data_IF_248669986467
#
_entry.id   IF_248669986467
#
_cell.length_a   1.000
_cell.length_b   1.000
_cell.length_c   1.000
_cell.angle_alpha   90.00
_cell.angle_beta   90.00
_cell.angle_gamma   90.00
#
_symmetry.space_group_name_H-M   'P 1'
#
loop_
_entity.id
_entity.type
_entity.pdbx_description
1 polymer ?
#
# COMPACT_ATOMS: atom_id res chain seq x y z
N UNK A 1 19.15 17.91 16.63
CA UNK A 1 18.69 17.87 15.48
C UNK A 1 19.04 15.94 15.57
N UNK A 2 17.38 15.64 15.28
CA UNK A 2 17.39 14.19 14.65
C UNK A 2 17.75 13.84 13.85
N UNK A 3 18.13 12.42 13.52
CA UNK A 3 18.43 11.56 12.38
C UNK A 3 17.69 11.10 11.85
N UNK A 4 17.52 10.90 10.70
CA UNK A 4 16.22 10.17 10.07
C UNK A 4 17.12 8.97 9.06
N UNK A 5 16.96 8.00 8.70
CA UNK A 5 17.92 7.44 7.95
C UNK A 5 16.51 7.15 6.82
N UNK A 6 16.40 7.25 5.80
CA UNK A 6 15.61 6.95 4.79
C UNK A 6 15.98 5.76 3.94
N UNK A 7 15.45 4.46 4.01
CA UNK A 7 16.22 3.22 2.60
C UNK A 7 15.36 3.25 1.66
N UNK A 8 16.31 3.42 0.49
CA UNK A 8 14.90 3.39 -0.75
C UNK A 8 14.66 4.44 -1.37
N UNK A 9 15.22 6.25 -1.46
CA UNK A 9 14.33 7.27 -1.27
C UNK A 9 14.03 7.47 -2.45
N UNK A 10 14.64 6.77 -3.29
CA UNK A 10 14.57 6.75 -5.15
C UNK A 10 13.61 6.14 -5.67
N UNK A 11 12.92 5.31 -4.80
CA UNK A 11 11.74 4.42 -5.18
C UNK A 11 10.74 4.02 -4.15
N UNK A 12 9.54 4.75 -4.44
CA UNK A 12 8.68 5.25 -5.70
C UNK A 12 9.47 6.52 -5.86
N UNK A 13 9.49 7.08 -7.38
CA UNK A 13 9.67 8.72 -7.75
C UNK A 13 9.49 9.54 -7.03
N UNK A 14 8.00 9.36 -6.48
CA UNK A 14 7.90 10.73 -5.54
C UNK A 14 8.36 10.37 -4.44
N UNK A 15 8.90 10.03 -3.50
CA UNK A 15 9.27 9.58 -2.01
C UNK A 15 10.40 10.66 -1.75
N UNK A 16 11.05 11.44 -2.72
CA UNK A 16 11.53 12.68 -2.34
C UNK A 16 10.81 13.64 -1.60
N UNK A 17 9.48 13.50 -1.97
CA UNK A 17 8.83 14.54 -1.05
C UNK A 17 8.79 14.12 0.49
N UNK A 18 8.73 13.10 0.77
CA UNK A 18 8.97 12.67 2.59
C UNK A 18 10.59 13.49 2.93
N UNK A 19 11.69 13.11 2.22
CA UNK A 19 12.28 13.41 1.87
C UNK A 19 12.59 14.58 2.51
N UNK A 20 12.18 15.57 1.66
CA UNK A 20 12.14 17.23 1.48
C UNK A 20 11.50 17.65 2.94
N UNK A 21 10.52 17.28 3.24
CA UNK A 21 9.75 17.75 4.26
C UNK A 21 9.80 17.06 5.73
N UNK A 22 10.94 16.08 6.20
CA UNK A 22 11.87 16.60 6.90
C UNK A 22 12.72 17.28 7.22
N UNK A 23 13.50 17.50 6.02
CA UNK A 23 14.71 18.27 6.54
C UNK A 23 14.26 19.63 6.19
N UNK A 24 12.70 20.10 5.71
CA UNK A 24 12.25 21.31 5.86
C UNK A 24 12.09 21.69 7.51
N UNK A 25 11.56 20.81 8.06
CA UNK A 25 11.45 20.28 9.45
C UNK A 25 12.94 20.51 10.51
N UNK A 26 13.78 20.74 9.68
CA UNK A 26 15.18 20.49 10.26
C UNK A 26 15.81 19.18 11.21
N UNK A 27 15.27 18.02 10.53
CA UNK A 27 15.51 16.88 10.54
C UNK A 27 16.98 16.33 10.32
N UNK A 28 18.10 15.97 9.92
CA UNK A 28 18.94 15.34 9.25
C UNK A 28 18.77 13.95 8.05
N UNK A 29 18.90 14.02 6.95
CA UNK A 29 17.89 12.89 5.95
C UNK A 29 18.82 12.72 5.74
N UNK A 30 19.28 11.10 6.13
CA UNK A 30 20.61 10.47 5.56
C UNK A 30 19.39 8.85 4.43
N UNK A 31 19.98 9.43 3.30
CA UNK A 31 19.72 7.97 2.05
C UNK A 31 20.49 6.97 2.21
N UNK A 32 19.92 5.57 2.02
CA UNK A 32 20.82 4.69 1.33
C UNK A 32 19.96 4.08 0.41
N UNK A 33 20.86 3.81 -0.59
CA UNK A 33 20.51 3.18 -2.14
C UNK A 33 21.68 2.49 -2.63
N UNK A 34 20.50 2.08 -3.68
CA UNK A 34 22.27 1.36 -5.05
C UNK A 34 22.20 1.88 -6.08
N UNK A 35 21.12 3.30 -6.54
CA UNK A 35 20.75 4.29 -7.64
C UNK A 35 22.35 5.07 -7.08
N UNK A 36 22.87 5.10 -8.22
CA UNK A 36 24.06 6.02 -8.31
C UNK A 36 23.76 7.40 -8.53
N UNK A 37 24.63 8.23 -7.11
CA UNK A 37 23.98 9.57 -6.79
C UNK A 37 23.69 10.51 -7.69
N UNK A 38 24.54 10.53 -9.07
CA UNK A 38 24.35 11.66 -10.62
C UNK A 38 22.88 10.99 -10.86
N UNK A 39 22.65 10.02 -10.97
CA UNK A 39 21.03 9.13 -11.66
C UNK A 39 19.88 9.84 -10.47
N UNK A 40 19.98 10.24 -9.32
CA UNK A 40 19.08 10.44 -8.35
C UNK A 40 18.71 12.04 -8.69
N UNK A 41 17.06 12.15 -8.73
CA UNK A 41 16.71 13.10 -8.92
C UNK A 41 17.57 14.38 -8.62
N UNK A 42 17.20 15.45 -8.72
CA UNK A 42 18.02 16.70 -8.40
C UNK A 42 17.09 16.84 -6.89
N UNK A 43 15.40 16.61 -7.37
CA UNK A 43 14.75 17.11 -5.81
C UNK A 43 15.24 16.10 -4.68
N UNK A 44 15.56 15.03 -4.99
CA UNK A 44 15.47 14.15 -3.88
C UNK A 44 17.38 14.17 -3.62
N UNK A 45 18.37 14.82 -4.43
CA UNK A 45 19.43 15.16 -4.16
C UNK A 45 19.91 16.50 -2.80
N UNK A 46 18.90 17.54 -3.52
CA UNK A 46 18.36 18.89 -2.50
C UNK A 46 17.82 17.83 -1.08
N UNK A 47 16.95 17.38 -0.80
CA UNK A 47 16.62 16.85 0.32
C UNK A 47 17.27 16.03 1.16
N UNK A 48 18.15 15.21 0.39
CA UNK A 48 19.01 14.46 1.86
C UNK A 48 20.37 15.54 1.98
N UNK A 49 20.63 15.02 3.23
CA UNK A 49 22.08 15.53 3.81
C UNK A 49 23.19 14.81 3.48
N UNK A 50 23.37 13.65 3.48
CA UNK A 50 23.64 12.76 2.72
C UNK A 50 23.11 11.38 2.25
N UNK A 51 24.03 10.80 0.94
CA UNK A 51 23.60 9.35 0.59
C UNK A 51 24.62 8.93 0.45
N UNK A 52 24.12 7.27 0.99
CA UNK A 52 25.72 5.97 0.93
C UNK A 52 24.68 5.06 0.22
N UNK A 53 25.66 5.03 -1.20
CA UNK A 53 25.46 4.37 -2.46
C UNK A 53 26.14 2.75 -1.36
N UNK A 54 25.04 1.70 -1.17
CA UNK A 54 25.57 0.25 -1.48
C UNK A 54 25.66 -0.06 -3.00
N UNK A 55 26.11 -1.13 -3.08
CA UNK A 55 26.64 -1.67 -4.53
C UNK A 55 25.11 -2.83 -4.38
N UNK A 56 24.39 -2.90 -3.80
CA UNK A 56 22.95 -3.92 -3.68
C UNK A 56 22.37 -3.83 -2.32
N UNK A 57 20.73 -2.90 -2.20
CA UNK A 57 19.77 -3.35 -1.78
C UNK A 57 19.55 -4.46 -0.61
N UNK A 58 19.45 -5.39 -1.57
CA UNK A 58 19.12 -6.84 -1.42
C UNK A 58 20.67 -7.67 -0.45
N UNK A 59 21.67 -6.77 -0.58
CA UNK A 59 22.79 -7.17 0.28
C UNK A 59 22.59 -6.51 1.82
N UNK A 60 22.35 -7.18 2.99
CA UNK A 60 21.94 -7.05 4.62
C UNK A 60 22.81 -5.88 4.88
N UNK A 61 24.90 -6.69 4.68
CA UNK A 61 25.84 -6.10 5.05
C UNK A 61 26.13 -5.10 4.58
N UNK A 62 25.64 -5.00 3.79
CA UNK A 62 26.11 -3.32 3.12
C UNK A 62 25.10 -2.38 3.20
N UNK A 63 23.77 -2.71 3.57
CA UNK A 63 23.27 -1.73 4.41
C UNK A 63 23.44 -1.44 5.94
N UNK A 64 23.50 -2.43 6.52
CA UNK A 64 23.96 -2.51 7.80
C UNK A 64 24.98 -1.73 7.76
N UNK A 65 26.12 -1.80 7.39
CA UNK A 65 27.71 -0.98 7.15
C UNK A 65 27.28 0.58 7.23
N UNK A 66 26.17 0.88 5.75
CA UNK A 66 25.55 1.93 5.46
C UNK A 66 24.98 2.94 7.05
N UNK A 67 24.09 1.79 7.54
CA UNK A 67 23.98 2.48 8.84
C UNK A 67 24.41 2.97 9.87
N UNK A 68 26.10 1.58 9.67
CA UNK A 68 26.96 2.04 11.40
C UNK A 68 27.92 3.15 10.84
N UNK A 69 27.91 3.48 9.14
CA UNK A 69 28.67 4.55 9.08
C UNK A 69 27.87 6.32 9.07
N UNK A 70 26.80 5.86 9.15
CA UNK A 70 25.98 6.82 9.23
C UNK A 70 26.21 7.24 11.27
N UNK A 71 25.57 6.16 11.56
CA UNK A 71 26.05 6.48 13.19
C UNK A 71 27.34 6.63 13.79
N UNK A 72 28.44 6.39 13.17
CA UNK A 72 29.61 7.32 13.50
C UNK A 72 29.77 8.33 13.40
N UNK A 73 29.31 9.07 11.95
CA UNK A 73 29.41 10.50 11.66
C UNK A 73 28.91 11.26 12.24
N UNK A 74 27.51 10.93 12.42
CA UNK A 74 26.00 11.72 13.42
C UNK A 74 25.38 11.40 14.55
N UNK A 75 26.14 10.36 14.90
CA UNK A 75 25.64 9.51 16.60
C UNK A 75 24.51 9.17 15.71
N UNK A 76 23.70 8.70 17.37
CA UNK A 76 22.87 7.92 17.39
C UNK A 76 21.53 7.99 15.91
N UNK A 77 20.82 7.60 15.39
CA UNK A 77 19.39 7.61 14.39
C UNK A 77 18.18 7.37 15.16
N UNK A 78 17.45 8.13 15.10
CA UNK A 78 16.06 8.70 15.80
C UNK A 78 15.18 7.57 15.05
N UNK A 79 15.46 7.61 13.66
CA UNK A 79 14.20 7.30 12.92
C UNK A 79 14.59 6.38 11.52
N UNK A 80 14.28 5.13 11.67
CA UNK A 80 14.87 4.86 10.02
C UNK A 80 13.76 3.78 9.53
N UNK A 81 13.09 4.43 8.09
CA UNK A 81 12.13 3.86 7.53
C UNK A 81 12.51 3.69 6.12
N UNK A 82 11.28 2.87 5.36
CA UNK A 82 11.45 2.90 3.79
C UNK A 82 10.39 3.42 3.22
N UNK A 83 9.20 3.40 4.16
CA UNK A 83 7.34 3.61 3.64
C UNK A 83 7.48 2.64 2.47
N UNK A 84 7.95 1.40 2.48
CA UNK A 84 7.67 0.72 1.75
C UNK A 84 7.72 -0.66 2.07
N UNK A 85 6.74 -1.48 1.39
CA UNK A 85 6.32 -2.77 2.08
C UNK A 85 7.85 -3.99 1.68
N UNK A 86 8.10 -3.75 0.17
CA UNK A 86 9.24 -4.40 0.05
C UNK A 86 10.30 -4.70 1.14
N UNK A 87 10.73 -3.06 1.45
CA UNK A 87 11.71 -3.14 2.45
C UNK A 87 11.51 -3.49 4.34
N UNK A 88 10.10 -3.27 4.48
CA UNK A 88 9.74 -3.46 5.61
C UNK A 88 10.20 -4.24 6.60
N UNK A 89 10.43 -5.80 6.47
CA UNK A 89 11.16 -6.79 7.01
C UNK A 89 12.32 -6.27 7.51
N UNK A 90 13.37 -5.82 5.76
CA UNK A 90 14.51 -5.49 6.25
C UNK A 90 14.85 -3.80 7.35
N UNK A 91 14.07 -2.93 7.29
CA UNK A 91 13.78 -1.90 8.06
C UNK A 91 13.75 -2.30 9.62
N UNK A 92 12.83 -3.39 9.93
CA UNK A 92 12.75 -3.91 11.12
C UNK A 92 14.11 -4.34 11.88
N UNK A 93 14.49 -5.40 11.01
CA UNK A 93 16.19 -6.08 11.23
C UNK A 93 16.77 -5.16 11.97
N UNK A 94 17.47 -3.44 11.11
CA UNK A 94 17.85 -2.79 11.03
C UNK A 94 17.81 -1.93 12.62
N UNK A 95 16.37 -1.47 12.55
CA UNK A 95 15.92 -1.03 14.03
C UNK A 95 16.82 -1.93 14.87
N UNK A 96 16.22 -2.92 14.88
CA UNK A 96 16.59 -4.17 16.42
C UNK A 96 17.81 -4.01 16.63
N UNK A 97 18.52 -4.31 15.19
CA UNK A 97 20.54 -4.61 15.50
C UNK A 97 21.01 -2.72 15.81
N UNK A 98 20.58 -1.97 16.05
CA UNK A 98 20.65 -0.68 15.60
C UNK A 98 20.11 0.07 17.46
N UNK A 99 19.18 -0.58 17.93
CA UNK A 99 18.24 0.00 19.02
C UNK A 99 17.57 1.05 18.51
N UNK A 100 17.22 1.46 17.95
CA UNK A 100 16.36 2.91 16.67
C UNK A 100 14.86 1.84 17.33
N UNK A 101 14.30 2.54 18.22
CA UNK A 101 13.17 2.43 18.79
C UNK A 101 11.66 2.84 18.40
N UNK A 102 12.28 3.80 16.99
CA UNK A 102 10.64 3.68 16.80
C UNK A 102 10.49 3.66 15.74
N UNK A 103 9.26 2.60 15.45
CA UNK A 103 9.08 1.80 14.24
C UNK A 103 8.62 0.22 15.01
N UNK A 104 8.17 -0.91 14.02
CA UNK A 104 7.98 -2.04 14.92
C UNK A 104 9.34 -2.75 14.23
N UNK A 105 9.99 -3.83 15.20
CA UNK A 105 10.99 -4.69 15.61
C UNK A 105 11.12 -5.75 15.11
N UNK A 106 11.67 -6.95 14.88
CA UNK A 106 11.51 -8.02 13.82
C UNK A 106 11.07 -9.15 14.74
N UNK A 107 10.64 -8.86 16.16
CA UNK A 107 9.49 -9.97 16.76
C UNK A 107 8.30 -9.25 16.41
N UNK A 108 7.97 -8.05 15.93
CA UNK A 108 6.42 -7.43 15.17
C UNK A 108 6.28 -8.07 14.08
N UNK A 109 7.14 -8.48 13.12
CA UNK A 109 7.29 -8.94 11.60
C UNK A 109 6.11 -10.04 11.11
N UNK A 110 6.01 -11.43 12.04
CA UNK A 110 4.84 -12.18 12.53
C UNK A 110 3.91 -11.92 12.21
N UNK A 111 3.24 -10.64 12.78
CA UNK A 111 2.04 -10.01 12.91
C UNK A 111 1.24 -9.22 12.38
N UNK A 112 2.59 -8.65 11.25
CA UNK A 112 2.09 -7.59 9.91
C UNK A 112 2.56 -7.98 9.16
N UNK A 113 3.01 -8.80 8.54
CA UNK A 113 3.39 -9.24 7.29
C UNK A 113 2.98 -10.57 6.96
N UNK A 114 2.13 -12.00 7.81
CA UNK A 114 1.96 -13.39 7.65
C UNK A 114 0.17 -13.11 7.64
N UNK A 115 -0.72 -12.89 6.43
CA UNK A 115 -1.68 -13.10 6.31
C UNK A 115 -2.69 -13.74 7.21
N UNK A 116 -1.99 -14.75 7.30
CA UNK A 116 -2.67 -16.10 8.68
C UNK A 116 -2.45 -15.47 10.06
N UNK A 117 -1.32 -14.64 10.34
CA UNK A 117 -1.06 -14.08 11.73
C UNK A 117 -2.05 -12.26 12.28
N UNK A 118 -2.08 -12.02 10.54
CA UNK A 118 -2.82 -11.12 11.51
C UNK A 118 -4.36 -10.79 11.72
N UNK A 119 -5.33 -11.75 11.56
CA UNK A 119 -6.36 -12.66 11.78
C UNK A 119 -6.88 -12.45 12.90
N UNK A 120 -5.98 -13.08 14.30
CA UNK A 120 -6.43 -12.98 15.62
C UNK A 120 -6.61 -12.31 15.66
N UNK A 121 -5.88 -10.82 15.65
CA UNK A 121 -5.99 -9.38 15.75
C UNK A 121 -7.21 -8.41 15.17
N UNK A 122 -7.56 -8.63 14.08
CA UNK A 122 -8.62 -8.27 12.81
C UNK A 122 -9.85 -9.10 14.47
N UNK A 123 -9.70 -10.21 14.78
CA UNK A 123 -10.84 -10.77 15.91
C UNK A 123 -11.05 -10.27 17.19
N UNK A 124 -10.10 -9.86 17.73
CA UNK A 124 -9.98 -9.41 18.80
C UNK A 124 -10.32 -8.10 19.26
N UNK A 125 -11.10 -7.36 18.08
CA UNK A 125 -11.78 -6.37 17.83
C UNK A 125 -12.94 -6.32 17.01
N UNK A 126 -13.43 -8.00 16.82
CA UNK A 126 -15.01 -7.67 16.67
C UNK A 126 -14.84 -7.88 14.56
N UNK A 127 -13.64 -7.56 14.41
CA UNK A 127 -13.87 -7.38 12.49
C UNK A 127 -13.76 -8.46 12.23
N UNK A 128 -15.03 -9.34 11.34
CA UNK A 128 -14.56 -10.55 11.05
C UNK A 128 -13.41 -10.99 9.67
N UNK A 129 -12.61 -11.98 9.65
CA UNK A 129 -11.90 -12.41 8.36
C UNK A 129 -12.45 -13.85 8.16
N UNK A 130 -11.77 -13.45 6.53
CA UNK A 130 -11.79 -15.00 5.41
C UNK A 130 -11.54 -15.88 6.44
N UNK A 131 -12.83 -17.33 6.47
CA UNK A 131 -12.03 -18.28 6.77
C UNK A 131 -10.70 -18.73 6.14
N UNK A 132 -10.02 -19.43 6.63
CA UNK A 132 -8.55 -20.18 5.93
C UNK A 132 -8.07 -20.93 6.54
N UNK A 133 -6.83 -21.83 5.67
CA UNK A 133 -5.82 -23.02 5.55
C UNK A 133 -5.15 -22.71 5.25
N UNK A 134 -3.51 -22.73 6.10
CA UNK A 134 -2.57 -23.17 5.29
C UNK A 134 -2.25 -24.13 4.34
N UNK A 135 -2.30 -24.14 3.02
CA UNK A 135 -1.82 -24.98 2.19
C UNK A 135 -0.78 -25.46 2.49
N UNK A 136 -1.00 -27.32 2.64
CA UNK A 136 -0.14 -28.53 3.09
C UNK A 136 -0.24 -29.59 1.74
N UNK A 137 -0.91 -30.42 1.92
CA UNK A 137 -1.75 -31.49 1.04
C UNK A 137 -2.72 -30.87 0.53
N UNK A 138 -3.09 -31.98 -0.80
CA UNK A 138 -4.23 -32.40 -1.02
C UNK A 138 -5.29 -32.26 -0.52
N UNK A 139 -5.31 -33.42 0.96
CA UNK A 139 -6.70 -33.50 1.24
C UNK A 139 -6.88 -32.82 2.23
N UNK A 140 -5.66 -32.25 2.96
CA UNK A 140 -6.40 -31.38 3.71
C UNK A 140 -6.63 -30.07 3.16
N UNK A 141 -6.48 -29.71 2.44
CA UNK A 141 -6.94 -28.38 1.44
C UNK A 141 -8.58 -28.82 0.65
N UNK A 142 -8.47 -29.94 0.32
CA UNK A 142 -9.97 -30.38 0.48
C UNK A 142 -10.81 -30.76 1.40
N UNK A 143 -10.47 -30.80 2.12
CA UNK A 143 -11.23 -31.26 3.58
C UNK A 143 -12.31 -29.57 4.03
N UNK A 144 -11.15 -28.60 3.84
CA UNK A 144 -10.78 -26.97 4.28
C UNK A 144 -11.90 -26.82 3.25
N UNK A 145 -12.11 -27.11 2.15
CA UNK A 145 -13.02 -26.67 0.64
C UNK A 145 -14.69 -27.28 0.77
N UNK A 146 -14.49 -28.52 1.87
CA UNK A 146 -15.90 -29.00 2.08
C UNK A 146 -16.55 -28.12 2.74
N UNK A 147 -16.12 -27.36 4.04
CA UNK A 147 -16.18 -26.19 4.78
C UNK A 147 -16.50 -25.31 4.48
N UNK A 148 -16.19 -24.99 3.30
CA UNK A 148 -16.17 -23.61 2.40
C UNK A 148 -16.63 -23.24 1.21
N UNK A 149 -16.40 -24.07 0.36
CA UNK A 149 -17.23 -24.40 -1.05
C UNK A 149 -15.96 -23.82 -1.99
N UNK A 150 -16.32 -24.03 -3.45
CA UNK A 150 -15.49 -23.46 -4.38
C UNK A 150 -15.78 -21.91 -4.73
N UNK A 151 -15.23 -21.28 -5.33
CA UNK A 151 -13.81 -20.87 -5.23
C UNK A 151 -13.11 -20.84 -4.51
N UNK A 152 -11.97 -20.78 -4.27
CA UNK A 152 -10.94 -20.60 -3.23
C UNK A 152 -9.95 -19.67 -3.59
N UNK A 153 -9.66 -18.87 -2.70
CA UNK A 153 -7.98 -18.10 -3.06
C UNK A 153 -7.24 -18.58 -2.24
N UNK A 154 -6.11 -19.01 -3.36
CA UNK A 154 -4.55 -19.10 -2.78
C UNK A 154 -3.42 -18.25 -2.69
N UNK A 155 -2.68 -17.54 -1.88
CA UNK A 155 -1.59 -16.71 -2.11
C UNK A 155 -0.64 -16.91 -1.07
N UNK A 156 0.66 -16.05 -1.02
CA UNK A 156 1.47 -16.33 -0.55
C UNK A 156 1.32 -15.82 1.07
N UNK A 157 1.23 -16.45 1.84
CA UNK A 157 0.98 -15.89 3.24
C UNK A 157 1.97 -14.49 3.99
N UNK A 158 3.26 -14.94 3.41
CA UNK A 158 3.81 -13.24 3.56
C UNK A 158 4.14 -12.89 1.78
N UNK A 159 3.62 -12.17 1.34
CA UNK A 159 3.45 -11.67 -0.06
C UNK A 159 3.46 -9.94 -0.22
N UNK A 160 4.26 -9.22 -1.05
CA UNK A 160 3.61 -8.32 -1.50
C UNK A 160 2.71 -7.86 -2.93
N UNK A 161 1.51 -7.09 -2.65
CA UNK A 161 0.55 -7.27 -3.89
C UNK A 161 0.42 -8.62 -4.76
N UNK A 162 -0.62 -8.61 -5.19
CA UNK A 162 -1.57 -9.46 -5.96
C UNK A 162 -0.86 -10.36 -7.06
N UNK A 163 0.73 -10.33 -6.82
CA UNK A 163 1.36 -11.15 -7.61
C UNK A 163 1.19 -12.97 -7.07
N UNK A 164 1.34 -13.71 -7.94
CA UNK A 164 1.46 -15.47 -7.30
C UNK A 164 -0.16 -15.68 -6.56
N UNK A 165 -1.21 -14.89 -6.63
CA UNK A 165 -2.94 -15.06 -6.24
C UNK A 165 -3.45 -16.10 -6.79
N UNK A 166 -4.24 -16.82 -6.78
CA UNK A 166 -4.87 -17.78 -7.50
C UNK A 166 -5.85 -18.40 -7.02
N UNK A 167 -7.30 -17.98 -7.91
CA UNK A 167 -8.45 -18.16 -7.75
C UNK A 167 -8.57 -19.80 -8.61
N UNK A 168 -8.88 -21.41 -7.09
CA UNK A 168 -8.97 -22.42 -7.70
C UNK A 168 -10.80 -22.36 -7.64
N UNK A 169 -11.15 -23.17 -8.48
CA UNK A 169 -12.36 -23.63 -9.16
C UNK A 169 -13.04 -24.88 -8.72
N UNK A 170 -12.01 -25.85 -8.92
CA UNK A 170 -12.37 -27.47 -8.98
C UNK A 170 -11.12 -27.93 -7.89
N UNK A 171 -11.39 -29.48 -8.11
CA UNK A 171 -10.27 -30.31 -7.79
C UNK A 171 -9.04 -30.52 -8.06
N UNK A 172 -9.20 -30.11 -9.88
CA UNK A 172 -8.47 -30.87 -10.66
C UNK A 172 -7.51 -29.21 -10.65
N UNK A 173 -7.86 -27.87 -10.47
CA UNK A 173 -6.88 -26.74 -10.51
C UNK A 173 -6.42 -27.25 -9.06
N UNK A 174 -6.70 -27.37 -7.86
CA UNK A 174 -6.51 -27.92 -6.72
C UNK A 174 -5.03 -28.70 -6.80
N UNK A 175 -5.59 -30.17 -7.51
CA UNK A 175 -4.37 -30.75 -7.87
C UNK A 175 -3.17 -30.38 -8.33
N UNK A 176 -3.61 -29.43 -9.41
CA UNK A 176 -2.48 -28.99 -10.06
C UNK A 176 -1.43 -27.75 -9.02
N UNK A 177 -2.55 -26.96 -8.57
CA UNK A 177 -1.70 -26.36 -7.77
C UNK A 177 -0.88 -26.44 -6.84
N UNK A 178 -1.54 -28.03 -5.62
CA UNK A 178 -0.25 -28.79 -4.80
C UNK A 178 0.95 -29.31 -5.12
N UNK A 179 0.64 -29.61 -6.57
CA UNK A 179 1.56 -30.15 -7.38
C UNK A 179 2.46 -29.75 -7.84
N UNK A 180 2.26 -27.97 -8.31
CA UNK A 180 3.31 -27.33 -8.84
C UNK A 180 3.68 -25.88 -7.71
N UNK A 181 3.28 -25.92 -6.86
CA UNK A 181 3.56 -24.85 -6.05
C UNK A 181 4.74 -25.23 -5.74
N UNK A 182 5.45 -23.44 -5.15
CA UNK A 182 6.61 -23.32 -4.55
C UNK A 182 6.72 -24.34 -2.97
N UNK A 183 7.40 -25.00 -2.37
CA UNK A 183 7.69 -25.49 -1.23
C UNK A 183 8.51 -24.87 -0.22
N UNK A 184 8.91 -23.60 -1.08
CA UNK A 184 9.90 -22.72 -0.48
C UNK A 184 9.19 -21.76 0.31
N UNK A 185 7.49 -21.61 0.07
CA UNK A 185 6.73 -20.63 0.25
C UNK A 185 5.73 -20.87 0.84
N UNK A 186 5.12 -20.35 2.13
CA UNK A 186 4.00 -20.67 2.75
C UNK A 186 3.45 -20.01 2.06
N UNK A 187 2.12 -20.65 1.54
CA UNK A 187 0.65 -20.53 1.37
C UNK A 187 -0.69 -20.38 2.08
N UNK A 188 -1.01 -19.11 2.08
CA UNK A 188 -2.58 -19.40 2.55
C UNK A 188 -3.81 -19.38 1.46
N UNK A 189 -4.58 -20.61 1.93
CA UNK A 189 -5.92 -20.69 1.04
C UNK A 189 -6.99 -19.89 2.03
N UNK A 190 -8.04 -19.66 0.92
CA UNK A 190 -8.85 -18.00 2.07
C UNK A 190 -10.28 -19.04 1.48
N UNK A 191 -11.40 -18.66 2.19
CA UNK A 191 -12.83 -18.77 1.07
C UNK A 191 -12.79 -17.31 0.02
N UNK A 192 -13.52 -17.45 -0.69
CA UNK A 192 -14.03 -16.71 -1.57
C UNK A 192 -14.86 -15.42 -1.12
N UNK A 193 -14.70 -14.05 -1.10
CA UNK A 193 -15.35 -13.07 -0.54
C UNK A 193 -15.72 -12.47 -1.85
N UNK A 194 -17.07 -11.88 -2.08
CA UNK A 194 -17.67 -11.35 -3.20
C UNK A 194 -17.65 -10.16 -2.18
N UNK A 195 -16.95 -8.91 -2.45
CA UNK A 195 -16.72 -7.60 -2.16
C UNK A 195 -15.60 -6.52 -3.21
N UNK A 196 -15.99 -5.54 -2.91
CA UNK A 196 -15.07 -4.43 -3.55
C UNK A 196 -13.99 -4.08 -2.27
N UNK A 197 -12.46 -3.95 -2.63
CA UNK A 197 -11.59 -3.61 -1.97
C UNK A 197 -11.78 -2.22 -1.38
N UNK A 198 -11.72 -1.60 -0.23
CA UNK A 198 -11.47 -0.35 0.90
C UNK A 198 -10.76 -0.34 1.71
N UNK A 199 -9.91 1.29 1.75
CA UNK A 199 -8.96 1.24 2.48
C UNK A 199 -9.14 2.37 3.25
N UNK A 200 -8.62 1.85 4.81
CA UNK A 200 -8.76 2.93 5.61
C UNK A 200 -6.86 3.40 5.67
N UNK A 201 -6.69 4.60 5.10
CA UNK A 201 -5.54 5.54 5.05
C UNK A 201 -5.46 6.47 6.19
N UNK A 202 -4.04 6.49 7.01
CA UNK A 202 -3.69 7.19 7.77
C UNK A 202 -2.25 7.18 8.69
N UNK A 203 -2.15 8.64 8.93
CA UNK A 203 -0.85 8.88 9.85
C UNK A 203 -1.43 8.93 11.34
N UNK A 204 -0.64 8.22 11.80
CA UNK A 204 -0.57 7.75 13.27
C UNK A 204 0.38 8.29 14.21
N UNK A 205 -0.12 9.17 15.26
CA UNK A 205 1.14 10.01 16.09
C UNK A 205 1.61 8.79 17.20
N UNK A 206 2.19 9.55 17.86
CA UNK A 206 2.98 8.13 19.40
C UNK A 206 2.11 7.94 20.11
N UNK A 207 0.80 8.27 20.08
CA UNK A 207 -0.31 7.90 21.21
C UNK A 207 -1.42 6.90 20.54
N UNK A 208 -1.38 6.63 19.37
CA UNK A 208 -2.11 5.75 18.40
C UNK A 208 -3.01 6.46 17.68
N UNK A 209 -3.27 7.62 17.81
CA UNK A 209 -4.39 8.55 17.08
C UNK A 209 -3.83 8.72 15.70
N UNK A 210 -5.23 8.72 15.16
CA UNK A 210 -4.77 9.70 13.88
C UNK A 210 -4.86 10.92 13.61
N UNK A 211 -3.96 11.67 13.32
CA UNK A 211 -3.63 12.74 12.64
C UNK A 211 -4.03 13.31 10.94
N UNK A 212 -4.06 12.14 10.84
CA UNK A 212 -4.45 12.58 8.70
C UNK A 212 -5.10 11.16 9.10
N UNK A 213 -6.80 11.03 8.36
CA UNK A 213 -7.80 9.95 7.50
C UNK A 213 -7.84 9.95 6.49
N UNK A 214 -7.74 8.85 5.72
CA UNK A 214 -8.80 8.96 4.11
C UNK A 214 -8.87 7.60 3.54
N UNK A 215 -9.25 7.20 2.46
CA UNK A 215 -9.72 5.60 1.95
C UNK A 215 -9.51 6.21 0.66
N UNK A 216 -9.54 4.90 -0.32
CA UNK A 216 -10.17 4.62 -1.87
C UNK A 216 -10.72 3.30 -1.57
N UNK A 217 -10.78 3.27 -2.89
CA UNK A 217 -11.69 2.15 -3.36
C UNK A 217 -11.07 1.84 -4.54
N UNK A 218 -10.96 0.50 -4.51
CA UNK A 218 -10.09 -0.10 -6.08
C UNK A 218 -11.56 -1.23 -6.62
N UNK A 219 -12.81 -0.54 -7.43
CA UNK A 219 -13.59 -1.56 -7.99
C UNK A 219 -13.62 -3.20 -8.28
N UNK A 220 -12.75 -3.25 -8.85
CA UNK A 220 -11.86 -4.38 -9.54
C UNK A 220 -10.78 -4.73 -8.84
N UNK A 221 -11.05 -6.34 -8.78
CA UNK A 221 -10.07 -6.99 -8.05
C UNK A 221 -8.27 -6.78 -8.66
N UNK A 222 -7.19 -6.21 -8.30
CA UNK A 222 -6.11 -6.22 -8.80
C UNK A 222 -5.74 -7.55 -9.22
N UNK A 223 -5.96 -8.48 -9.18
CA UNK A 223 -5.53 -9.56 -9.33
C UNK A 223 -6.39 -10.10 -10.70
N UNK A 224 -7.99 -9.57 -10.84
CA UNK A 224 -8.20 -9.87 -12.45
C UNK A 224 -7.70 -8.53 -13.46
N UNK A 225 -7.30 -7.17 -12.64
CA UNK A 225 -7.11 -6.26 -13.48
C UNK A 225 -5.53 -7.15 -14.13
N UNK A 226 -4.52 -7.50 -13.00
CA UNK A 226 -3.36 -8.37 -13.45
C UNK A 226 -3.23 -9.36 -14.79
N UNK A 227 -3.94 -10.31 -14.05
CA UNK A 227 -4.56 -11.54 -15.18
C UNK A 227 -5.34 -11.81 -16.44
N UNK A 228 -5.83 -10.39 -15.93
CA UNK A 228 -6.57 -10.22 -17.67
C UNK A 228 -6.21 -9.16 -18.61
N UNK A 229 -5.16 -8.18 -18.28
CA UNK A 229 -4.56 -7.45 -18.56
C UNK A 229 -5.55 -6.12 -18.81
N UNK A 230 -6.47 -5.74 -17.48
CA UNK A 230 -7.17 -4.60 -17.83
C UNK A 230 -6.83 -3.69 -17.78
N UNK A 231 -8.02 -2.54 -18.16
CA UNK A 231 -7.33 -1.12 -17.46
C UNK A 231 -7.91 -0.53 -15.70
N UNK A 232 -6.36 -0.26 -15.29
CA UNK A 232 -6.44 -0.06 -13.95
C UNK A 232 -7.45 1.06 -13.19
N UNK A 233 -8.59 1.13 -11.89
CA UNK A 233 -9.38 1.96 -12.02
C UNK A 233 -8.92 2.23 -10.30
N UNK A 234 -8.97 2.69 -9.76
CA UNK A 234 -9.38 3.03 -8.21
C UNK A 234 -9.53 4.91 -8.03
N UNK A 235 -10.29 4.79 -7.49
CA UNK A 235 -9.69 6.48 -6.38
C UNK A 235 -9.91 6.38 -4.93
N UNK A 236 -9.89 7.96 -4.13
CA UNK A 236 -9.69 8.30 -3.29
C UNK A 236 -10.87 8.79 -3.28
N UNK A 237 -11.77 8.60 -1.84
CA UNK A 237 -12.79 8.81 -1.25
C UNK A 237 -13.07 10.46 -1.34
N UNK A 238 -14.56 10.78 -0.94
CA UNK A 238 -14.17 12.72 -1.22
C UNK A 238 -14.33 12.75 0.79
N UNK A 239 -14.82 11.63 0.88
CA UNK A 239 -15.60 11.61 2.24
C UNK A 239 -15.79 10.25 2.80
N UNK A 240 -14.38 9.93 3.76
CA UNK A 240 -14.13 8.44 4.44
C UNK A 240 -15.61 7.95 5.35
N UNK A 241 -15.84 6.72 5.04
CA UNK A 241 -17.00 5.88 5.50
C UNK A 241 -17.08 5.77 6.86
N UNK A 242 -18.04 5.86 7.71
CA UNK A 242 -17.83 5.96 9.45
C UNK A 242 -17.54 4.71 9.56
N UNK A 243 -18.08 3.94 8.87
CA UNK A 243 -17.72 1.76 9.16
C UNK A 243 -16.21 1.95 9.10
N UNK A 244 -15.79 1.94 7.89
CA UNK A 244 -14.71 1.83 7.58
C UNK A 244 -13.29 2.53 8.67
N UNK A 245 -14.24 3.97 8.88
CA UNK A 245 -13.15 4.97 9.90
C UNK A 245 -12.79 3.91 11.14
N UNK A 246 -14.58 3.09 11.71
CA UNK A 246 -14.37 2.62 13.32
C UNK A 246 -13.55 1.41 12.63
N UNK A 247 -13.66 0.68 11.92
CA UNK A 247 -12.68 -0.68 11.62
C UNK A 247 -11.50 -0.38 11.35
N UNK A 248 -10.92 1.10 10.90
CA UNK A 248 -9.37 1.23 10.48
C UNK A 248 -8.96 1.85 12.18
N UNK A 249 -9.58 2.85 12.99
CA UNK A 249 -8.94 2.81 14.35
C UNK A 249 -8.96 1.94 15.35
N UNK A 250 -9.87 0.74 14.93
CA UNK A 250 -9.79 -0.51 16.02
C UNK A 250 -8.71 -1.67 15.37
N UNK A 251 -8.63 -1.40 14.00
CA UNK A 251 -7.01 -2.05 13.47
C UNK A 251 -6.03 -1.55 14.08
N UNK A 252 -5.68 0.05 13.85
CA UNK A 252 -4.64 0.76 14.60
C UNK A 252 -4.44 0.29 15.83
N UNK A 253 -5.46 -0.18 16.59
CA UNK A 253 -5.67 -0.37 18.34
C UNK A 253 -4.95 -1.47 18.56
N UNK A 254 -5.93 -2.64 17.78
CA UNK A 254 -5.53 -3.85 17.99
C UNK A 254 -4.26 -4.33 17.47
N UNK A 255 -2.74 -3.60 16.62
CA UNK A 255 -2.14 -3.72 15.93
C UNK A 255 -0.84 -2.97 16.88
N UNK A 256 -1.93 -2.34 17.93
CA UNK A 256 -0.35 -1.44 18.61
C UNK A 256 0.19 -0.25 17.71
N UNK A 257 -0.44 0.60 16.35
CA UNK A 257 0.45 1.04 15.43
C UNK A 257 0.21 2.34 16.26
N UNK A 258 1.79 2.90 16.33
CA UNK A 258 2.14 4.08 16.61
C UNK A 258 3.05 4.84 15.60
N UNK A 259 3.52 5.91 15.50
CA UNK A 259 4.45 6.87 14.82
C UNK A 259 4.42 6.46 12.84
N UNK A 260 3.52 6.17 12.43
CA UNK A 260 3.29 5.45 11.20
C UNK A 260 2.31 5.80 10.06
N UNK A 261 2.71 6.23 8.78
CA UNK A 261 1.50 6.20 7.70
C UNK A 261 1.38 4.69 7.92
N UNK A 262 -0.08 4.35 7.33
CA UNK A 262 -0.49 3.12 7.51
C UNK A 262 -1.73 2.86 6.02
N UNK A 263 -1.91 1.63 5.67
CA UNK A 263 -2.51 1.78 4.61
C UNK A 263 -3.62 0.02 4.65
N UNK A 264 -4.53 -0.07 5.32
CA UNK A 264 -4.87 -1.00 5.56
C UNK A 264 -5.93 -1.22 4.56
N UNK A 265 -6.43 -2.48 3.84
CA UNK A 265 -6.89 -3.27 3.30
C UNK A 265 -7.95 -3.94 3.91
N UNK A 266 -9.53 -3.58 3.80
CA UNK A 266 -10.92 -4.15 4.27
C UNK A 266 -11.86 -4.55 2.41
N UNK A 267 -12.94 -6.01 3.10
CA UNK A 267 -13.80 -5.52 1.94
C UNK A 267 -14.92 -5.14 2.06
N UNK A 268 -15.78 -4.63 1.16
CA UNK A 268 -16.73 -3.54 0.99
C UNK A 268 -18.20 -5.48 0.75
N UNK A 269 -18.59 -5.60 1.10
CA UNK A 269 -18.97 -6.83 0.67
C UNK A 269 -20.57 -6.18 -0.21
N UNK A 270 -20.17 -6.84 -1.74
CA UNK A 270 -20.91 -6.28 -2.67
C UNK A 270 -22.61 -7.46 -2.63
N UNK A 271 -22.59 -8.63 -1.89
CA UNK A 271 -23.88 -10.23 -1.60
C UNK A 271 -23.78 -10.10 -0.10
N UNK A 272 -24.58 -10.59 0.06
CA UNK A 272 -24.48 -11.62 1.41
C UNK A 272 -23.71 -12.38 1.92
N UNK A 273 -22.67 -12.96 2.67
CA UNK A 273 -22.16 -13.75 2.98
C UNK A 273 -22.42 -14.68 4.27
N UNK A 274 -22.89 -16.19 4.69
CA UNK A 274 -23.40 -16.69 5.49
C UNK A 274 -22.58 -16.52 7.03
N UNK A 275 -21.21 -16.29 6.93
CA UNK A 275 -19.92 -15.74 7.85
C UNK A 275 -20.04 -14.66 7.91
N UNK A 276 -19.66 -14.03 6.74
CA UNK A 276 -18.90 -12.18 7.04
C UNK A 276 -20.17 -11.52 7.50
N UNK A 277 -21.06 -11.37 6.60
CA UNK A 277 -22.63 -10.60 7.34
C UNK A 277 -23.03 -10.06 5.82
N UNK A 278 -23.85 -8.85 6.21
CA UNK A 278 -24.62 -8.57 4.98
C UNK A 278 -23.93 -7.35 3.56
N UNK A 279 -24.66 -7.51 3.05
CA UNK A 279 -24.28 -6.61 1.55
C UNK A 279 -24.13 -5.07 2.62
N UNK A 280 -22.53 -4.35 1.97
CA UNK A 280 -22.36 -3.52 2.93
C UNK A 280 -21.48 -3.53 4.14
N UNK A 281 -21.74 -4.80 4.78
CA UNK A 281 -20.61 -5.16 5.97
C UNK A 281 -19.27 -4.86 5.42
N UNK A 282 -18.22 -4.31 6.49
CA UNK A 282 -16.83 -4.13 6.47
C UNK A 282 -16.01 -5.56 6.89
N UNK A 283 -15.57 -6.46 6.13
CA UNK A 283 -14.44 -6.82 7.15
C UNK A 283 -13.02 -7.13 6.56
N UNK A 284 -12.12 -7.42 7.31
CA UNK A 284 -10.87 -7.11 7.26
C UNK A 284 -10.18 -8.33 6.02
N UNK A 285 -9.29 -7.54 5.67
CA UNK A 285 -8.59 -7.98 4.35
C UNK A 285 -6.93 -8.44 4.71
N UNK A 286 -6.25 -6.95 4.54
CA UNK A 286 -4.52 -6.92 5.39
C UNK A 286 -4.76 -5.54 5.64
N UNK A 287 -3.27 -5.55 6.52
CA UNK A 287 -3.06 -4.51 6.86
C UNK A 287 -1.14 -4.41 6.29
N UNK A 288 -1.13 -2.93 5.83
CA UNK A 288 0.01 -2.62 5.26
C UNK A 288 0.94 -1.29 6.45
N UNK A 289 1.79 -1.61 6.72
CA UNK A 289 2.86 -0.88 8.06
C UNK A 289 3.51 0.20 6.97
N UNK A 290 2.68 0.96 5.70
CA UNK A 290 3.30 2.36 5.17
C UNK A 290 2.04 2.83 4.69
N UNK A 291 2.46 3.86 4.04
CA UNK A 291 1.28 4.56 3.18
C UNK A 291 1.29 3.67 1.38
N UNK A 292 0.06 4.13 1.10
CA UNK A 292 -0.83 3.06 -0.09
C UNK A 292 0.54 2.99 -1.22
N UNK A 293 0.78 2.62 -1.65
CA UNK A 293 2.16 2.27 -3.03
C UNK A 293 1.44 3.38 -4.34
N UNK A 294 2.56 3.43 -5.27
CA UNK A 294 2.43 4.43 -6.25
C UNK A 294 2.27 5.97 -6.06
N UNK A 295 1.29 6.30 -6.46
CA UNK A 295 1.29 7.43 -6.61
C UNK A 295 -0.15 7.97 -5.61
N UNK A 296 -0.23 7.12 -5.06
CA UNK A 296 -1.82 7.15 -3.83
C UNK A 296 -1.72 8.23 -2.81
N UNK A 297 -0.04 8.59 -2.41
CA UNK A 297 -0.08 9.79 -1.49
C UNK A 297 -0.10 11.00 -2.32
N UNK A 298 0.18 11.00 -3.57
CA UNK A 298 -0.35 12.23 -4.36
C UNK A 298 -1.42 12.39 -4.42
N UNK A 299 -2.30 11.50 -4.84
CA UNK A 299 -3.56 11.43 -4.84
C UNK A 299 -4.84 11.21 -3.49
N UNK A 300 -3.83 11.27 -2.37
CA UNK A 300 -4.59 11.59 -0.81
C UNK A 300 -4.59 13.31 -0.99
N UNK A 301 -3.54 13.70 -1.85
CA UNK A 301 -2.90 15.53 -1.62
C UNK A 301 -4.19 15.97 -2.40
N UNK A 302 -4.22 15.46 -3.52
CA UNK A 302 -5.17 16.17 -4.05
C UNK A 302 -6.52 15.90 -3.99
N UNK A 303 -7.65 15.25 -3.26
CA UNK A 303 -8.53 14.25 -3.13
C UNK A 303 -8.92 15.28 -1.82
N UNK A 304 -7.99 15.82 -0.59
CA UNK A 304 -7.88 16.23 0.68
C UNK A 304 -7.74 17.52 0.35
N UNK A 305 -7.04 18.43 -0.62
CA UNK A 305 -6.73 19.73 -0.87
C UNK A 305 -5.56 20.12 0.29
N UNK A 306 -4.45 18.87 0.89
CA UNK A 306 -3.67 18.97 1.66
C UNK A 306 -2.32 18.33 1.42
N UNK A 307 -1.44 17.97 2.57
CA UNK A 307 -0.09 17.60 2.03
C UNK A 307 0.25 15.97 2.78
N UNK A 308 -0.13 14.95 2.22
CA UNK A 308 0.50 14.02 3.22
C UNK A 308 2.06 13.59 3.84
N UNK A 309 2.60 13.89 2.75
CA UNK A 309 4.14 14.04 3.02
C UNK A 309 4.82 15.11 4.21
N UNK A 310 4.05 16.26 4.13
CA UNK A 310 4.12 17.54 5.33
C UNK A 310 3.61 16.90 6.54
N UNK A 311 2.31 16.42 6.53
CA UNK A 311 1.77 15.37 7.51
C UNK A 311 2.96 14.69 8.16
N UNK A 312 3.31 13.59 7.29
CA UNK A 312 4.22 12.90 8.09
C UNK A 312 5.37 13.14 8.79
N UNK A 313 5.76 14.29 7.97
CA UNK A 313 7.04 14.66 8.81
C UNK A 313 6.65 15.78 9.94
N UNK A 314 5.54 16.01 9.88
CA UNK A 314 5.37 17.20 10.69
C UNK A 314 5.04 16.09 12.46
N UNK A 315 4.29 14.41 12.22
CA UNK A 315 4.52 13.42 12.74
C UNK A 315 5.84 13.66 13.19
N UNK A 316 6.74 13.24 12.57
CA UNK A 316 7.85 12.38 12.96
C UNK A 316 8.81 13.60 13.62
N UNK A 317 8.53 14.87 13.41
CA UNK A 317 9.27 15.98 14.23
C UNK A 317 8.15 16.24 14.68
N UNK A 318 7.29 16.50 15.58
CA UNK A 318 6.55 17.12 16.31
C UNK A 318 5.68 16.07 17.19
N UNK A 319 5.34 15.17 16.35
CA UNK A 319 4.19 14.27 17.25
C UNK A 319 2.59 14.60 16.72
N UNK A 320 2.77 15.65 15.83
CA UNK A 320 1.87 16.52 15.61
C UNK A 320 1.84 17.30 14.16
N UNK A 321 0.45 17.63 13.62
CA UNK A 321 0.57 19.04 12.59
C UNK A 321 -0.63 19.50 12.70
N UNK A 322 -0.02 21.02 11.69
CA UNK A 322 -1.06 22.56 12.00
C UNK A 322 -1.84 22.41 10.26
N UNK A 323 -0.85 21.40 9.38
CA UNK A 323 -1.69 21.02 8.36
C UNK A 323 -3.08 20.32 8.18
N UNK A 324 -4.09 21.20 7.31
CA UNK A 324 -5.48 20.60 7.35
C UNK A 324 -6.16 20.20 6.06
N UNK A 325 -6.31 19.66 6.10
CA UNK A 325 -7.22 19.40 4.84
C UNK A 325 -8.09 20.49 3.88
N UNK A 326 -8.28 21.25 2.49
CA UNK A 326 -9.04 21.82 2.55
C UNK A 326 -10.46 21.45 1.78
N UNK A 327 -10.83 22.05 0.62
CA UNK A 327 -11.96 21.04 -0.22
C UNK A 327 -11.75 20.06 -0.94
N UNK A 328 -12.63 19.07 -0.30
CA UNK A 328 -12.89 17.58 -0.23
C UNK A 328 -13.25 17.06 -2.42
N UNK A 329 -12.28 15.99 -2.52
CA UNK A 329 -12.97 15.92 -3.99
C UNK A 329 -12.57 13.87 -4.19
N UNK A 330 -13.57 13.52 -4.82
CA UNK A 330 -12.88 12.37 -5.48
C UNK A 330 -12.06 12.27 -6.22
N UNK A 331 -10.81 12.00 -5.76
CA UNK A 331 -9.85 11.78 -6.92
C UNK A 331 -9.82 10.44 -8.07
N UNK A 332 -9.73 10.26 -8.88
CA UNK A 332 -9.85 9.10 -9.86
C UNK A 332 -8.57 9.05 -10.52
N UNK A 333 -7.89 7.22 -10.53
CA UNK A 333 -6.74 7.09 -11.20
C UNK A 333 -7.64 6.41 -12.28
N UNK A 334 -7.03 6.29 -13.57
CA UNK A 334 -7.39 5.59 -14.45
C UNK A 334 -6.09 5.16 -15.05
N UNK A 335 -5.80 4.17 -15.53
CA UNK A 335 -4.22 3.31 -16.01
C UNK A 335 -4.34 2.60 -17.03
N UNK A 336 -3.97 3.34 -18.13
CA UNK A 336 -4.38 2.69 -19.83
C UNK A 336 -3.03 1.65 -19.53
N UNK A 337 -3.52 0.69 -20.86
CA UNK A 337 -2.40 -0.41 -21.44
C UNK A 337 -2.46 0.36 -22.47
N UNK A 338 -0.94 -0.09 -23.20
CA UNK A 338 -0.29 0.34 -24.68
C UNK A 338 -0.81 -1.17 -25.27
N UNK A 339 -0.98 -0.66 -26.59
CA UNK A 339 -1.45 -1.76 -27.55
C UNK A 339 -3.65 -1.89 -27.21
N UNK A 340 -4.31 -1.18 -26.94
CA UNK A 340 -5.28 -0.75 -26.68
C UNK A 340 -5.98 0.39 -27.42
N UNK A 341 -6.93 -0.17 -28.32
CA UNK A 341 -7.51 0.64 -29.15
C UNK A 341 -8.96 1.57 -28.03
N UNK A 342 -8.89 2.79 -27.76
CA UNK A 342 -9.18 3.28 -27.13
C UNK A 342 -10.22 4.50 -27.58
N UNK A 343 -11.83 4.39 -27.34
CA UNK A 343 -12.68 5.35 -28.04
C UNK A 343 -12.14 7.15 -27.97
N UNK A 344 -11.51 7.35 -26.82
CA UNK A 344 -10.93 8.63 -26.68
C UNK A 344 -9.64 8.60 -26.85
N UNK A 345 -8.63 9.20 -27.91
CA UNK A 345 -7.41 9.38 -27.80
C UNK A 345 -6.81 9.95 -26.85
N UNK A 346 -5.65 10.09 -26.68
CA UNK A 346 -4.97 10.31 -25.07
C UNK A 346 -4.85 11.73 -24.96
N UNK A 347 -4.64 12.51 -25.59
CA UNK A 347 -4.55 14.32 -26.32
C UNK A 347 -6.19 14.75 -25.88
N UNK A 348 -7.35 13.68 -26.45
CA UNK A 348 -8.38 14.39 -26.43
C UNK A 348 -9.18 14.31 -25.31
N UNK A 349 -8.59 13.00 -24.43
CA UNK A 349 -8.82 12.89 -23.02
C UNK A 349 -8.60 14.02 -21.87
N UNK A 350 -7.50 14.24 -22.19
CA UNK A 350 -6.92 14.82 -21.73
C UNK A 350 -7.68 16.77 -22.04
N UNK A 351 -7.83 16.94 -23.31
CA UNK A 351 -8.28 18.08 -23.49
C UNK A 351 -9.71 18.14 -23.00
N UNK A 352 -10.71 17.11 -22.89
CA UNK A 352 -11.67 17.04 -22.21
C UNK A 352 -11.80 16.99 -20.95
N UNK A 353 -10.36 16.95 -19.84
CA UNK A 353 -10.97 16.66 -18.55
C UNK A 353 -9.74 17.67 -18.12
N UNK A 354 -9.43 18.64 -19.05
CA UNK A 354 -8.31 19.46 -18.60
C UNK A 354 -8.29 20.65 -17.48
N UNK A 355 -9.79 20.37 -17.16
CA UNK A 355 -9.80 21.69 -15.64
C UNK A 355 -9.91 20.54 -14.44
N UNK A 356 -9.93 19.11 -14.82
CA UNK A 356 -10.04 18.29 -13.55
C UNK A 356 -8.55 17.72 -13.29
N UNK A 357 -7.76 17.52 -14.51
CA UNK A 357 -6.57 16.69 -14.26
C UNK A 357 -5.71 17.06 -13.48
N UNK A 358 -4.92 16.36 -12.30
CA UNK A 358 -3.96 16.79 -11.78
C UNK A 358 -2.46 16.17 -11.99
N UNK A 359 -2.67 15.12 -12.73
CA UNK A 359 -1.47 14.51 -12.82
C UNK A 359 -1.66 13.56 -14.17
N UNK A 360 -0.61 13.49 -14.98
CA UNK A 360 -0.73 12.48 -16.19
C UNK A 360 0.59 12.38 -16.73
N UNK A 361 1.23 10.97 -16.43
CA UNK A 361 2.60 10.43 -17.08
C UNK A 361 2.25 8.89 -17.04
N UNK A 362 3.73 8.86 -17.74
CA UNK A 362 4.33 7.27 -17.70
C UNK A 362 4.08 6.70 -16.47
N UNK A 363 3.77 5.61 -16.55
CA UNK A 363 4.04 4.81 -15.28
C UNK A 363 5.51 3.51 -15.45
N UNK A 364 6.45 3.90 -14.56
CA UNK A 364 7.34 2.57 -14.66
C UNK A 364 7.21 1.42 -14.74
N UNK A 365 8.13 1.11 -15.63
CA UNK A 365 7.67 -0.48 -15.37
C UNK A 365 7.47 -1.10 -14.55
N UNK A 366 8.01 -1.11 -13.28
CA UNK A 366 7.92 -2.08 -12.38
C UNK A 366 6.41 -2.30 -11.94
N UNK A 367 5.66 -1.34 -12.00
CA UNK A 367 4.24 -0.64 -11.33
C UNK A 367 3.50 -1.17 -12.72
N UNK A 368 3.52 -0.84 -13.87
CA UNK A 368 3.32 -1.39 -14.94
C UNK A 368 1.80 -2.67 -15.00
N UNK A 369 2.74 -3.49 -14.63
CA UNK A 369 2.11 -4.81 -14.37
C UNK A 369 0.42 -4.62 -13.65
N UNK A 370 0.42 -3.68 -12.52
CA UNK A 370 -0.86 -3.43 -11.77
C UNK A 370 -1.65 -2.16 -12.28
N UNK A 371 -0.52 -1.56 -13.18
CA UNK A 371 -1.33 0.20 -12.57
C UNK A 371 -1.63 0.73 -14.72
N UNK A 372 -0.84 -0.21 -15.22
CA UNK A 372 -1.35 0.59 -16.72
C UNK A 372 0.16 1.07 -17.08
N UNK A 373 0.07 1.42 -18.41
CA UNK A 373 1.62 1.69 -18.73
C UNK A 373 0.93 3.51 -18.82
N UNK A 374 -0.21 4.21 -19.01
CA UNK A 374 0.15 5.75 -18.88
C UNK A 374 -1.16 5.86 -18.13
N UNK A 375 -1.20 6.64 -16.92
CA UNK A 375 -2.31 7.26 -16.16
C UNK A 375 -2.19 8.34 -16.65
N UNK A 376 -3.48 8.96 -15.84
CA UNK A 376 -4.73 9.77 -15.61
C UNK A 376 -5.60 9.70 -14.18
N UNK A 377 -4.95 11.21 -13.22
CA UNK A 377 -5.48 11.26 -12.46
C UNK A 377 -5.95 12.40 -12.13
N UNK A 378 -7.38 12.21 -11.87
CA UNK A 378 -8.15 13.73 -12.00
C UNK A 378 -9.29 13.78 -10.82
N UNK A 379 -9.87 15.08 -10.16
CA UNK A 379 -10.40 15.55 -9.14
C UNK A 379 -12.01 15.56 -9.41
N UNK A 380 -12.66 15.07 -9.09
CA UNK A 380 -14.37 15.40 -9.58
C UNK A 380 -14.97 15.31 -7.97
N UNK A 381 -15.88 16.68 -8.72
CA UNK A 381 -17.19 16.55 -6.96
C UNK A 381 -17.87 15.85 -6.86
N UNK A 382 -18.32 14.68 -7.58
CA UNK A 382 -19.50 13.82 -7.82
C UNK A 382 -19.08 12.57 -8.21
N UNK A 383 -19.62 11.13 -7.95
CA UNK A 383 -19.48 10.27 -8.40
C UNK A 383 -19.93 9.45 -9.72
N UNK A 384 -20.93 10.63 -10.26
CA UNK A 384 -21.32 10.51 -11.38
C UNK A 384 -20.28 11.08 -12.51
N UNK A 385 -19.58 12.50 -12.23
CA UNK A 385 -18.86 13.08 -12.76
C UNK A 385 -17.38 11.75 -12.97
N UNK A 386 -17.41 11.30 -11.68
CA UNK A 386 -16.03 10.47 -11.61
C UNK A 386 -16.05 9.22 -12.85
N UNK A 387 -17.77 8.70 -12.87
CA UNK A 387 -17.67 7.38 -13.17
C UNK A 387 -17.77 7.55 -15.18
N UNK A 388 -18.40 8.96 -15.11
CA UNK A 388 -18.23 9.50 -17.03
C UNK A 388 -16.51 9.37 -17.22
N UNK A 389 -16.04 9.98 -16.21
CA UNK A 389 -14.66 9.77 -16.87
C UNK A 389 -13.95 8.29 -16.71
N UNK A 390 -14.23 7.54 -15.97
CA UNK A 390 -13.93 5.97 -16.28
C UNK A 390 -14.45 5.68 -17.10
N UNK A 391 -15.82 5.86 -17.60
CA UNK A 391 -16.37 5.37 -18.95
C UNK A 391 -15.39 6.08 -20.19
N UNK A 392 -14.97 7.19 -20.19
CA UNK A 392 -14.43 7.77 -21.71
C UNK A 392 -12.52 7.31 -21.51
N UNK A 393 -12.10 7.25 -20.07
CA UNK A 393 -10.62 6.72 -19.58
C UNK A 393 -10.79 5.09 -20.40
N UNK A 394 -11.92 4.49 -20.21
CA UNK A 394 -11.46 3.24 -20.29
C UNK A 394 -11.88 2.22 -21.65
N UNK A 395 -13.13 2.92 -22.26
CA UNK A 395 -13.82 2.68 -23.31
C UNK A 395 -12.97 2.53 -24.36
N UNK A 396 -13.10 1.09 -24.89
CA UNK A 396 -12.30 0.28 -26.03
C UNK A 396 -13.66 0.34 -27.33
N UNK A 397 -12.54 0.37 -28.67
CA UNK A 397 -13.63 -0.53 -29.59
C UNK A 397 -13.56 -1.91 -29.84
#
# INVERSE_FOLDING_TARGET
MKNFVFISPNFPTNYWQFCKHLKDNGLRVLGVGDCPYDQLLPELRASLTEYYKVGSMENYDEVYRAVAFFISKYGRIDWLESNNEYWLERDAMLRTDFHITSGFQVEDMERIKYKSKMKPYYEAVGIKTARYHIVDDFENCRKFIDGVGYPVIVKPDNGVGASSTYKLKNDDELRSFVNTMDRGVSYIMEEFITAEVNSYDAIIDSKGEPIFETGNVTPNSIMDVVNNGDNSIYYMVKELPEDTRKAGRATVKSFGVKNRFVHFEFFRLTADHPHMGKKGDVVALEVNMRPCGGFSPDMMNFANSTDVYKIYADMIAYDSTLKTCGERNFCAFAGRRDGKNFKLSHDALCQKYAANMKMVTRIPDALSGAMGNQMYVANFPTVEAMNAFYADACDTW
#
